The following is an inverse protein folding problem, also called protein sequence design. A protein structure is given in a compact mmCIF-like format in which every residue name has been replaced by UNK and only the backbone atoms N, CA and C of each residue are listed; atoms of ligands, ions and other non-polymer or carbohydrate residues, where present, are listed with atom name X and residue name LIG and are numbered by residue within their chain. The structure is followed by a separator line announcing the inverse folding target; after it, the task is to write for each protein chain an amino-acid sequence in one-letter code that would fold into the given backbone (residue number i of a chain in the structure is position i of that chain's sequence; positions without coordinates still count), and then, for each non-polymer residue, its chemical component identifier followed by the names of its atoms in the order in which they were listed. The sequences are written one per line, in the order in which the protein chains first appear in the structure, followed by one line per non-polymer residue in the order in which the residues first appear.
data_IF_172969883089
#
_entry.id   IF_172969883089
#
_cell.length_a   1.000
_cell.length_b   1.000
_cell.length_c   1.000
_cell.angle_alpha   90.00
_cell.angle_beta   90.00
_cell.angle_gamma   90.00
#
_symmetry.space_group_name_H-M   'P 1'
#
loop_
_entity.id
_entity.type
_entity.pdbx_description
1 polymer ?
#
# COMPACT_ATOMS: atom_id res chain seq x y z
N UNK A 1 -41.85 23.75 10.00
CA UNK A 1 -42.87 23.42 10.13
C UNK A 1 -43.17 22.10 9.23
N UNK A 2 -43.24 22.00 7.56
CA UNK A 2 -42.69 21.22 6.62
C UNK A 2 -42.36 20.07 7.14
N UNK A 3 -40.81 20.05 8.00
CA UNK A 3 -39.88 18.62 8.45
C UNK A 3 -40.73 18.15 9.60
N UNK A 4 -41.68 18.81 10.00
CA UNK A 4 -42.73 18.33 10.90
C UNK A 4 -43.57 16.97 11.02
N UNK A 5 -44.35 17.81 9.53
CA UNK A 5 -45.59 17.29 8.94
C UNK A 5 -44.57 15.73 8.14
N UNK A 6 -43.66 15.77 7.73
CA UNK A 6 -42.81 14.83 6.86
C UNK A 6 -42.74 13.82 8.31
N UNK A 7 -42.22 14.32 9.41
CA UNK A 7 -41.64 12.83 10.33
C UNK A 7 -42.77 12.69 10.74
N UNK A 8 -43.94 13.01 10.97
CA UNK A 8 -45.41 12.71 11.11
C UNK A 8 -46.10 11.91 10.35
N UNK A 9 -45.80 11.74 8.67
CA UNK A 9 -46.16 11.06 7.88
C UNK A 9 -45.58 10.01 7.82
N UNK A 10 -44.32 9.78 7.46
CA UNK A 10 -43.15 8.77 8.21
C UNK A 10 -43.28 7.70 9.28
N UNK A 11 -43.48 8.87 10.27
CA UNK A 11 -44.21 7.69 11.63
C UNK A 11 -45.31 6.78 11.20
N UNK A 12 -46.78 7.75 10.67
CA UNK A 12 -47.20 6.10 10.75
C UNK A 12 -47.34 5.20 9.70
N UNK A 13 -46.37 5.70 8.81
CA UNK A 13 -45.91 4.60 7.60
C UNK A 13 -45.14 3.55 8.31
N UNK A 14 -44.21 4.08 9.05
CA UNK A 14 -43.63 3.00 9.88
C UNK A 14 -44.51 1.94 10.90
N UNK A 15 -45.87 2.78 11.36
CA UNK A 15 -46.59 2.09 12.49
C UNK A 15 -47.51 1.34 11.71
N UNK A 16 -48.05 1.78 10.25
CA UNK A 16 -48.96 1.01 9.42
C UNK A 16 -48.04 -0.51 8.62
N UNK A 17 -46.92 -0.23 8.87
CA UNK A 17 -45.90 -1.45 8.52
C UNK A 17 -46.00 -2.22 9.75
N UNK A 18 -45.64 -1.89 10.74
CA UNK A 18 -45.31 -2.71 12.17
C UNK A 18 -46.51 -3.25 12.74
N UNK A 19 -47.93 -3.17 12.13
CA UNK A 19 -49.02 -3.34 12.66
C UNK A 19 -49.80 -4.18 11.80
N UNK A 20 -48.58 -4.59 10.52
CA UNK A 20 -49.09 -5.47 9.56
C UNK A 20 -48.16 -6.78 10.08
N UNK A 21 -46.70 -6.83 11.08
CA UNK A 21 -46.35 -7.82 11.07
C UNK A 21 -46.31 -8.38 12.14
N UNK A 22 -47.29 -7.71 13.53
CA UNK A 22 -47.78 -8.16 14.75
C UNK A 22 -49.43 -9.47 14.47
N UNK A 23 -49.28 -10.57 13.68
CA UNK A 23 -49.57 -11.71 14.02
C UNK A 23 -49.05 -12.69 13.85
N UNK A 24 -47.67 -13.10 14.50
CA UNK A 24 -47.64 -14.54 14.95
C UNK A 24 -46.89 -14.40 16.17
N UNK A 25 -47.66 -14.67 17.15
CA UNK A 25 -47.08 -15.18 18.67
C UNK A 25 -46.40 -16.80 18.72
N UNK A 26 -44.90 -16.49 18.65
CA UNK A 26 -44.22 -17.69 19.08
C UNK A 26 -44.36 -18.14 20.16
N UNK A 27 -45.25 -18.93 21.64
CA UNK A 27 -45.13 -19.74 22.67
C UNK A 27 -43.94 -20.75 22.32
N UNK A 28 -43.12 -20.59 23.55
CA UNK A 28 -42.06 -22.24 23.03
C UNK A 28 -42.70 -23.29 23.97
N UNK A 29 -42.53 -24.47 23.04
CA UNK A 29 -41.93 -26.03 23.70
C UNK A 29 -41.97 -26.46 22.52
N UNK A 30 -40.76 -27.50 22.97
CA UNK A 30 -40.31 -29.00 21.52
C UNK A 30 -40.83 -29.12 20.38
N UNK A 31 -39.96 -29.87 19.89
CA UNK A 31 -39.49 -30.79 19.01
C UNK A 31 -39.05 -29.95 17.85
N UNK A 32 -37.78 -30.73 16.79
CA UNK A 32 -37.97 -30.23 15.84
C UNK A 32 -38.83 -31.45 14.85
N UNK A 33 -38.50 -30.87 13.62
CA UNK A 33 -38.13 -32.28 12.36
C UNK A 33 -37.97 -30.99 11.21
N UNK A 34 -36.82 -31.88 10.23
CA UNK A 34 -36.74 -31.32 9.08
C UNK A 34 -37.50 -31.49 8.05
N UNK A 35 -37.72 -30.47 7.18
CA UNK A 35 -38.72 -30.62 5.81
C UNK A 35 -37.67 -31.40 4.93
N UNK A 36 -38.96 -32.42 4.31
CA UNK A 36 -38.07 -33.21 3.37
C UNK A 36 -38.37 -32.80 1.83
N UNK A 37 -38.10 -33.98 1.00
CA UNK A 37 -37.61 -33.72 -0.21
C UNK A 37 -38.85 -33.22 -1.04
N UNK A 38 -39.94 -33.17 -0.82
CA UNK A 38 -41.51 -33.55 -1.86
C UNK A 38 -41.89 -31.54 -1.47
N UNK A 39 -41.70 -31.10 -0.15
CA UNK A 39 -41.21 -29.75 -0.10
C UNK A 39 -40.56 -28.68 -1.32
N UNK A 40 -39.66 -29.11 -1.90
CA UNK A 40 -38.80 -28.38 -2.25
C UNK A 40 -39.28 -28.83 -4.06
N UNK A 41 -39.77 -29.83 -4.32
CA UNK A 41 -40.36 -29.90 -5.84
C UNK A 41 -41.42 -29.11 -6.11
N UNK A 42 -42.15 -28.74 -5.42
CA UNK A 42 -43.43 -27.49 -4.56
C UNK A 42 -43.03 -26.46 -5.41
N UNK A 43 -41.89 -25.86 -4.63
CA UNK A 43 -41.25 -24.53 -5.47
C UNK A 43 -40.85 -24.53 -6.67
N UNK A 44 -40.05 -25.45 -7.15
CA UNK A 44 -39.62 -25.52 -8.04
C UNK A 44 -40.37 -25.43 -9.50
N UNK A 45 -41.69 -25.63 -9.13
CA UNK A 45 -43.08 -26.07 -10.12
C UNK A 45 -43.51 -23.95 -10.52
N UNK A 46 -42.80 -22.87 -9.34
CA UNK A 46 -43.36 -21.70 -9.32
C UNK A 46 -42.73 -20.54 -10.45
N UNK A 47 -41.23 -21.21 -11.03
CA UNK A 47 -40.56 -20.48 -12.17
C UNK A 47 -40.38 -21.14 -12.94
N UNK A 48 -41.97 -21.25 -14.28
CA UNK A 48 -41.87 -22.06 -15.60
C UNK A 48 -41.05 -20.68 -16.18
N UNK A 49 -39.95 -20.17 -17.15
CA UNK A 49 -39.26 -19.53 -18.02
C UNK A 49 -40.41 -19.74 -19.46
N UNK A 50 -40.89 -18.93 -20.07
CA UNK A 50 -41.08 -18.73 -21.38
C UNK A 50 -40.74 -17.89 -22.10
N UNK A 51 -40.57 -18.02 -23.67
CA UNK A 51 -39.44 -17.85 -23.99
C UNK A 51 -39.55 -16.39 -25.62
N UNK A 52 -38.39 -15.98 -25.85
CA UNK A 52 -38.32 -15.12 -27.25
C UNK A 52 -40.03 -13.98 -27.59
N UNK A 53 -39.67 -12.63 -28.01
CA UNK A 53 -39.82 -12.24 -29.39
C UNK A 53 -39.66 -10.58 -29.00
N UNK A 54 -39.90 -10.05 -30.59
CA UNK A 54 -38.53 -8.84 -30.78
C UNK A 54 -39.19 -7.22 -30.44
N UNK A 55 -38.10 -6.57 -30.69
CA UNK A 55 -37.95 -4.88 -31.28
C UNK A 55 -39.26 -4.04 -30.64
N UNK A 56 -38.38 -2.77 -29.91
CA UNK A 56 -39.38 -1.65 -29.79
C UNK A 56 -38.58 -1.49 -27.85
N UNK A 57 -38.62 0.27 -28.49
CA UNK A 57 -38.47 0.39 -26.74
C UNK A 57 -36.87 0.92 -26.29
N UNK A 58 -36.16 1.24 -27.12
CA UNK A 58 -34.48 1.51 -26.27
C UNK A 58 -34.25 2.65 -26.65
N UNK A 59 -33.67 3.98 -25.57
CA UNK A 59 -33.58 5.15 -25.58
C UNK A 59 -31.59 5.00 -25.38
N UNK A 60 -31.49 5.65 -26.29
CA UNK A 60 -29.91 5.46 -26.29
C UNK A 60 -29.07 6.24 -25.27
N UNK A 61 -28.11 5.55 -24.52
CA UNK A 61 -27.32 6.28 -22.84
C UNK A 61 -25.80 6.48 -23.64
N UNK A 62 -25.05 7.34 -23.26
CA UNK A 62 -23.66 7.46 -23.53
C UNK A 62 -23.10 7.44 -22.04
N UNK A 63 -21.95 5.93 -22.33
CA UNK A 63 -21.11 5.47 -21.28
C UNK A 63 -19.55 5.79 -21.18
N UNK A 64 -19.10 6.86 -22.35
CA UNK A 64 -17.93 7.19 -22.61
C UNK A 64 -17.73 8.64 -23.47
N UNK A 65 -17.41 9.53 -23.49
CA UNK A 65 -17.09 10.51 -24.48
C UNK A 65 -15.98 9.87 -25.84
N UNK A 66 -17.20 9.97 -26.80
CA UNK A 66 -16.72 9.48 -28.35
C UNK A 66 -17.08 7.90 -28.55
N UNK A 67 -17.74 7.09 -27.79
CA UNK A 67 -18.18 5.82 -28.44
C UNK A 67 -19.59 5.56 -28.73
N UNK A 68 -20.19 4.53 -29.12
CA UNK A 68 -20.84 4.49 -29.31
C UNK A 68 -22.37 4.29 -28.28
N UNK A 69 -23.48 4.67 -28.22
CA UNK A 69 -24.50 4.53 -27.51
C UNK A 69 -25.16 3.24 -27.13
N UNK A 70 -25.01 3.02 -25.65
CA UNK A 70 -25.96 1.68 -25.34
C UNK A 70 -27.04 2.20 -25.41
N UNK A 71 -28.24 1.03 -25.78
CA UNK A 71 -30.01 1.40 -25.52
C UNK A 71 -30.43 0.32 -24.61
N UNK A 72 -31.03 1.43 -23.42
CA UNK A 72 -31.47 1.00 -22.59
C UNK A 72 -32.84 0.11 -22.87
N UNK A 73 -33.03 -0.84 -22.33
CA UNK A 73 -34.74 -1.76 -22.27
C UNK A 73 -35.13 -1.30 -20.87
N UNK A 74 -36.51 -0.38 -20.55
CA UNK A 74 -37.24 -0.23 -19.55
C UNK A 74 -38.36 -1.22 -19.35
N UNK A 75 -38.78 -1.69 -17.82
CA UNK A 75 -39.97 -2.23 -17.58
C UNK A 75 -41.00 -2.06 -17.83
N UNK A 76 -42.16 -2.74 -17.83
CA UNK A 76 -43.40 -2.45 -18.13
C UNK A 76 -43.97 -1.88 -16.70
N UNK A 77 -44.12 -0.51 -17.08
CA UNK A 77 -44.89 0.34 -15.81
C UNK A 77 -44.34 0.93 -14.72
N UNK A 78 -42.93 1.25 -14.93
CA UNK A 78 -42.64 1.68 -13.47
C UNK A 78 -42.28 3.20 -14.04
N UNK A 79 -42.29 3.67 -15.01
CA UNK A 79 -41.54 5.23 -15.30
C UNK A 79 -42.50 5.80 -16.95
N UNK A 80 -43.03 6.75 -16.76
CA UNK A 80 -43.60 7.08 -18.23
C UNK A 80 -42.82 7.32 -18.97
N UNK A 81 -42.95 7.40 -20.44
CA UNK A 81 -41.92 7.64 -21.44
C UNK A 81 -41.58 9.05 -21.49
N UNK A 82 -42.25 10.19 -21.03
CA UNK A 82 -41.41 11.11 -20.73
C UNK A 82 -40.47 11.67 -19.45
N UNK A 83 -40.46 10.60 -18.42
CA UNK A 83 -39.75 10.32 -17.39
C UNK A 83 -38.20 9.63 -17.69
N UNK A 84 -38.82 8.62 -18.62
CA UNK A 84 -37.50 7.51 -18.90
C UNK A 84 -36.77 8.97 -19.66
N UNK A 85 -37.10 9.70 -20.55
CA UNK A 85 -36.41 10.50 -21.83
C UNK A 85 -35.92 11.60 -20.61
N UNK A 86 -36.36 11.99 -19.59
CA UNK A 86 -35.49 13.50 -18.67
C UNK A 86 -34.91 12.55 -18.33
N UNK A 87 -34.29 11.02 -17.72
CA UNK A 87 -33.48 11.06 -16.81
C UNK A 87 -32.49 10.61 -17.82
N UNK A 88 -32.31 9.70 -19.37
CA UNK A 88 -31.18 9.86 -20.11
C UNK A 88 -30.75 11.48 -20.42
N UNK A 89 -31.57 11.96 -20.29
CA UNK A 89 -31.01 13.52 -20.86
C UNK A 89 -30.14 13.91 -19.53
N UNK A 90 -30.62 14.44 -18.65
CA UNK A 90 -29.85 14.68 -17.14
C UNK A 90 -28.90 13.89 -17.22
N UNK A 91 -28.64 12.58 -17.36
CA UNK A 91 -27.40 11.76 -17.04
C UNK A 91 -26.45 12.01 -18.68
N UNK A 92 -26.87 12.31 -19.34
CA UNK A 92 -25.63 12.90 -20.63
C UNK A 92 -25.58 14.46 -20.77
N UNK A 93 -26.63 15.01 -20.09
CA UNK A 93 -25.91 16.56 -19.74
C UNK A 93 -24.97 16.42 -18.33
N UNK A 94 -24.93 15.41 -17.79
CA UNK A 94 -23.73 15.56 -16.36
C UNK A 94 -22.68 14.82 -16.92
N UNK A 95 -22.78 14.16 -18.04
CA UNK A 95 -21.57 13.66 -18.79
C UNK A 95 -20.87 14.29 -19.56
N UNK A 96 -21.33 15.50 -20.42
CA UNK A 96 -20.34 16.73 -20.88
C UNK A 96 -20.64 18.00 -19.51
N UNK A 97 -20.27 17.74 -18.93
CA UNK A 97 -20.21 18.60 -17.93
C UNK A 97 -20.98 19.69 -16.67
N UNK A 98 -21.68 19.51 -17.50
CA UNK A 98 -23.19 20.47 -16.93
C UNK A 98 -23.73 20.09 -15.79
N UNK A 99 -23.81 21.33 -14.68
CA UNK A 99 -24.13 21.22 -13.59
C UNK A 99 -25.64 20.56 -12.98
N UNK A 100 -26.06 19.72 -12.98
CA UNK A 100 -27.77 19.52 -13.09
C UNK A 100 -28.25 20.32 -11.38
N UNK A 101 -29.50 20.87 -11.92
CA UNK A 101 -30.16 21.40 -11.21
C UNK A 101 -30.61 20.71 -9.84
N UNK A 102 -31.06 20.71 -8.63
CA UNK A 102 -31.42 19.99 -7.36
C UNK A 102 -32.81 18.87 -7.70
N UNK A 103 -33.51 19.30 -8.91
CA UNK A 103 -34.96 18.28 -9.15
C UNK A 103 -34.00 16.87 -10.41
N UNK A 104 -33.00 17.89 -10.48
CA UNK A 104 -32.48 16.71 -12.02
C UNK A 104 -31.51 15.70 -11.37
N UNK A 105 -30.55 16.01 -9.68
CA UNK A 105 -29.83 15.36 -8.86
C UNK A 105 -30.83 14.09 -8.63
N UNK A 106 -31.87 14.70 -8.04
CA UNK A 106 -33.11 13.07 -7.59
C UNK A 106 -33.20 12.22 -8.60
N UNK A 107 -33.59 12.54 -9.71
CA UNK A 107 -33.59 11.80 -11.25
C UNK A 107 -32.43 10.88 -11.90
N UNK A 108 -30.90 11.54 -11.48
CA UNK A 108 -29.61 10.73 -11.72
C UNK A 108 -29.65 10.07 -10.62
N UNK A 109 -30.09 10.06 -8.87
CA UNK A 109 -30.36 9.04 -8.06
C UNK A 109 -30.48 7.99 -8.30
N UNK A 110 -32.14 8.27 -8.83
CA UNK A 110 -32.93 6.89 -9.15
C UNK A 110 -32.27 6.13 -10.51
N UNK A 111 -31.67 6.91 -10.90
CA UNK A 111 -31.39 6.29 -12.44
C UNK A 111 -29.82 5.00 -12.12
N UNK A 112 -29.33 5.65 -11.02
CA UNK A 112 -27.96 4.82 -10.36
C UNK A 112 -28.69 3.73 -9.41
N UNK A 113 -29.37 3.92 -8.76
CA UNK A 113 -30.74 3.13 -8.16
C UNK A 113 -30.98 1.51 -8.99
N UNK A 114 -31.69 2.18 -9.92
CA UNK A 114 -32.54 1.29 -11.43
C UNK A 114 -31.41 0.51 -12.13
N UNK A 115 -30.39 0.94 -11.74
CA UNK A 115 -28.88 0.41 -12.50
C UNK A 115 -28.05 -0.92 -11.27
N UNK A 116 -28.65 -0.65 -9.71
CA UNK A 116 -27.83 -1.07 -8.71
C UNK A 116 -29.19 -2.23 -8.59
N UNK A 117 -30.16 -1.93 -8.73
CA UNK A 117 -31.62 -3.21 -9.01
C UNK A 117 -30.81 -4.29 -9.57
N UNK A 118 -30.65 -4.04 -10.97
CA UNK A 118 -30.27 -5.11 -11.91
C UNK A 118 -29.29 -6.45 -11.82
N UNK A 119 -28.35 -6.26 -10.72
CA UNK A 119 -27.78 -6.37 -10.78
C UNK A 119 -27.09 -7.64 -9.45
N UNK A 120 -27.37 -7.30 -8.30
CA UNK A 120 -27.90 -8.24 -6.69
C UNK A 120 -28.90 -8.75 -6.65
N UNK A 121 -28.64 -10.07 -6.67
CA UNK A 121 -29.68 -10.90 -5.94
C UNK A 121 -28.81 -11.16 -4.63
N UNK A 122 -29.24 -10.48 -3.56
CA UNK A 122 -28.92 -11.26 -2.34
C UNK A 122 -29.15 -10.48 -1.53
N UNK A 123 -30.28 -10.84 -0.42
CA UNK A 123 -31.16 -9.67 0.84
C UNK A 123 -29.93 -9.37 1.29
N UNK A 124 -28.87 -9.83 1.89
CA UNK A 124 -28.30 -9.66 2.88
C UNK A 124 -27.10 -7.95 2.68
N UNK A 125 -26.99 -7.62 1.98
CA UNK A 125 -26.45 -5.91 1.83
C UNK A 125 -27.57 -5.07 1.49
N UNK A 126 -28.68 -5.10 1.66
CA UNK A 126 -29.54 -4.01 2.00
C UNK A 126 -29.58 -3.64 3.55
N UNK A 127 -29.60 -4.29 4.60
CA UNK A 127 -29.61 -4.12 6.00
C UNK A 127 -28.62 -3.24 6.72
N UNK A 128 -27.11 -3.77 5.93
CA UNK A 128 -25.68 -3.04 6.09
C UNK A 128 -25.78 -1.20 5.42
N UNK A 129 -26.61 -1.17 4.14
CA UNK A 129 -26.51 0.24 4.08
C UNK A 129 -27.19 1.02 4.49
N UNK A 130 -28.56 0.45 5.05
CA UNK A 130 -29.83 0.81 6.04
C UNK A 130 -28.98 1.55 6.95
N UNK A 131 -28.13 0.60 7.65
CA UNK A 131 -27.32 0.86 9.16
C UNK A 131 -26.42 2.24 9.43
N UNK A 132 -25.83 2.35 7.88
CA UNK A 132 -24.82 2.53 7.35
C UNK A 132 -25.20 4.13 7.55
N UNK A 133 -26.07 4.37 6.81
CA UNK A 133 -27.03 5.62 6.29
C UNK A 133 -27.53 6.04 7.90
N UNK A 134 -28.33 5.37 8.86
CA UNK A 134 -28.58 6.09 9.93
C UNK A 134 -27.24 6.05 11.26
N UNK A 135 -26.41 5.36 10.41
CA UNK A 135 -25.15 5.98 11.69
C UNK A 135 -24.26 6.84 11.43
N UNK A 136 -24.20 7.57 9.69
CA UNK A 136 -23.78 8.36 9.31
C UNK A 136 -24.67 9.86 10.03
N UNK A 137 -26.30 9.83 10.07
CA UNK A 137 -27.01 11.04 10.39
C UNK A 137 -26.66 10.73 11.84
N UNK A 138 -26.87 9.75 12.79
CA UNK A 138 -26.61 10.30 13.92
C UNK A 138 -25.02 10.92 14.51
N UNK A 139 -23.68 10.65 13.33
CA UNK A 139 -22.70 11.17 14.21
C UNK A 139 -22.73 12.25 13.62
N UNK A 140 -23.72 12.90 12.26
CA UNK A 140 -23.74 14.35 12.57
C UNK A 140 -24.81 15.11 13.39
N UNK A 141 -25.43 14.36 13.92
CA UNK A 141 -26.32 14.62 15.39
C UNK A 141 -25.57 14.86 16.23
N UNK A 142 -24.17 14.01 16.59
CA UNK A 142 -23.67 14.21 17.74
C UNK A 142 -22.38 14.86 17.52
N UNK A 143 -21.83 15.73 16.54
CA UNK A 143 -20.88 16.77 16.47
C UNK A 143 -21.55 17.92 16.53
N UNK A 144 -22.93 18.11 16.74
CA UNK A 144 -23.63 19.02 17.32
C UNK A 144 -23.32 19.42 18.92
N UNK A 145 -22.97 17.68 19.61
CA UNK A 145 -23.62 18.34 20.99
C UNK A 145 -22.85 18.24 22.39
N UNK A 146 -21.45 18.11 21.91
CA UNK A 146 -20.59 17.98 23.20
C UNK A 146 -19.09 18.34 23.03
N UNK A 147 -19.29 19.88 23.01
CA UNK A 147 -17.98 20.45 23.87
C UNK A 147 -17.66 19.65 25.51
N UNK A 148 -16.67 20.09 26.22
CA UNK A 148 -16.04 19.65 27.23
C UNK A 148 -15.95 17.98 28.06
N UNK A 149 -15.13 18.03 29.06
CA UNK A 149 -14.71 17.08 29.60
C UNK A 149 -13.57 16.05 29.88
N UNK A 150 -12.61 16.29 30.12
CA UNK A 150 -11.78 15.05 31.13
C UNK A 150 -12.15 13.93 31.50
N UNK A 151 -11.29 12.44 31.14
CA UNK A 151 -11.09 11.71 32.09
C UNK A 151 -10.22 10.73 32.05
N UNK A 152 -9.39 11.15 32.82
CA UNK A 152 -7.91 9.63 33.23
C UNK A 152 -8.53 8.71 33.51
N UNK A 153 -7.56 7.03 33.24
CA UNK A 153 -7.05 6.40 33.93
C UNK A 153 -6.40 5.30 33.11
N UNK A 154 -5.44 5.01 34.56
CA UNK A 154 -4.18 4.24 34.49
C UNK A 154 -3.37 3.04 33.28
N UNK A 155 -2.44 2.83 33.59
CA UNK A 155 -1.10 2.14 33.02
C UNK A 155 -0.43 1.11 33.20
N UNK A 156 -1.12 0.12 32.90
CA UNK A 156 -0.78 -1.42 32.91
C UNK A 156 -1.09 -2.32 31.66
N UNK A 157 -0.68 -2.11 30.55
CA UNK A 157 -0.51 -3.12 29.51
C UNK A 157 0.57 -2.39 28.34
N UNK A 158 1.81 -3.39 27.84
CA UNK A 158 2.70 -3.09 27.13
C UNK A 158 2.33 -2.93 25.41
N UNK A 159 2.66 -1.38 24.89
CA UNK A 159 2.27 -1.54 23.64
C UNK A 159 2.83 -2.58 22.84
N UNK A 160 2.09 -3.28 22.28
CA UNK A 160 2.14 -4.08 20.89
C UNK A 160 1.70 -2.98 19.90
N UNK A 161 2.59 -2.38 19.04
CA UNK A 161 1.98 -1.37 17.97
C UNK A 161 1.62 -1.96 17.14
N UNK A 162 0.18 -1.49 16.78
CA UNK A 162 -0.86 -2.23 15.67
C UNK A 162 -0.24 -1.79 14.20
N UNK A 163 -0.67 -2.47 13.56
CA UNK A 163 -0.39 -2.39 11.95
C UNK A 163 -0.69 -1.07 11.40
N UNK A 164 -1.63 -1.04 12.07
CA UNK A 164 -2.70 0.50 12.01
C UNK A 164 -1.61 1.75 12.24
N UNK A 165 -0.74 1.94 13.23
CA UNK A 165 -0.08 2.99 13.40
C UNK A 165 1.22 3.00 12.85
N UNK A 166 2.13 1.75 12.01
CA UNK A 166 2.85 1.76 10.73
C UNK A 166 1.81 2.25 9.71
N UNK A 167 0.60 2.01 9.11
CA UNK A 167 -0.21 2.38 8.10
C UNK A 167 -0.46 3.73 8.06
N UNK A 168 -1.07 4.39 9.57
CA UNK A 168 -1.15 5.67 9.49
C UNK A 168 -0.01 6.86 9.36
N UNK A 169 1.38 6.59 9.47
CA UNK A 169 2.67 7.22 9.07
C UNK A 169 2.78 7.12 7.50
N UNK A 170 2.24 6.38 6.95
CA UNK A 170 2.33 5.91 5.07
C UNK A 170 1.63 6.59 4.82
N UNK A 171 0.02 7.15 5.11
CA UNK A 171 -0.78 7.85 4.15
C UNK A 171 -0.70 9.18 4.38
N UNK A 172 -0.22 9.93 5.89
CA UNK A 172 -0.02 11.68 5.77
C UNK A 172 0.50 12.36 4.42
N UNK A 173 0.80 11.64 4.03
CA UNK A 173 2.15 12.33 2.79
C UNK A 173 1.59 12.06 0.99
N UNK A 174 0.48 10.81 1.06
CA UNK A 174 -0.12 10.89 -0.26
C UNK A 174 -1.76 10.45 -0.01
N UNK A 175 -2.73 11.54 -0.61
CA UNK A 175 -3.48 11.90 -1.02
C UNK A 175 -4.13 11.44 -2.54
N UNK A 176 -4.32 9.43 -1.56
CA UNK A 176 -4.71 8.82 -2.69
C UNK A 176 -5.68 7.89 -1.30
N UNK A 177 -7.09 8.18 -1.98
CA UNK A 177 -8.28 7.60 -1.72
C UNK A 177 -8.14 6.37 -1.55
N UNK A 178 -8.62 5.62 -0.44
CA UNK A 178 -8.61 3.86 -0.56
C UNK A 178 -9.74 3.76 -1.43
N UNK A 179 -9.42 3.15 -2.39
CA UNK A 179 -10.32 2.08 -3.23
C UNK A 179 -9.99 0.80 -2.52
N UNK A 180 -11.00 0.15 -2.40
CA UNK A 180 -10.47 -1.65 -1.45
C UNK A 180 -10.57 -2.21 -2.95
N UNK A 181 -9.32 -2.57 -3.38
CA UNK A 181 -8.87 -3.51 -4.13
C UNK A 181 -8.92 -4.97 -3.97
N UNK A 182 -9.72 -5.59 -4.80
CA UNK A 182 -9.99 -7.08 -4.77
C UNK A 182 -8.91 -7.82 -4.89
N UNK A 183 -7.89 -7.93 -3.75
CA UNK A 183 -6.94 -9.13 -3.98
C UNK A 183 -7.13 -9.50 -2.49
N UNK A 184 -8.45 -10.40 -2.42
CA UNK A 184 -8.44 -11.08 -0.88
C UNK A 184 -7.42 -12.57 -1.55
N UNK A 185 -6.78 -13.22 -0.88
CA UNK A 185 -5.97 -14.61 -0.85
C UNK A 185 -7.72 -15.87 -0.44
N UNK A 186 -8.49 -15.46 -1.70
CA UNK A 186 -9.76 -16.34 -1.26
C UNK A 186 -9.26 -17.57 -2.16
N UNK A 187 -9.20 -19.00 -1.79
CA UNK A 187 -9.18 -20.23 -2.52
C UNK A 187 -9.76 -20.92 -3.55
N UNK A 188 -11.16 -19.66 -4.69
CA UNK A 188 -11.91 -19.99 -5.46
C UNK A 188 -11.12 -19.25 -6.82
N UNK A 189 -10.75 -17.84 -6.81
CA UNK A 189 -10.36 -17.19 -7.82
C UNK A 189 -9.15 -17.57 -8.78
N UNK A 190 -9.12 -17.78 -9.90
CA UNK A 190 -8.08 -18.51 -10.67
C UNK A 190 -6.56 -17.19 -10.71
N UNK A 191 -5.81 -17.77 -9.81
CA UNK A 191 -4.52 -16.70 -9.64
C UNK A 191 -3.64 -16.18 -10.87
N UNK A 192 -3.89 -15.19 -11.44
CA UNK A 192 -3.45 -14.53 -12.37
C UNK A 192 -1.83 -13.65 -12.45
N UNK A 193 -1.44 -13.59 -11.15
CA UNK A 193 -0.47 -13.00 -10.55
C UNK A 193 -1.06 -11.31 -10.32
N UNK A 194 -0.49 -10.43 -9.61
CA UNK A 194 -1.06 -9.30 -9.49
C UNK A 194 -0.68 -8.26 -8.40
N UNK A 195 -0.43 -6.84 -8.08
CA UNK A 195 0.23 -5.93 -7.51
C UNK A 195 -0.51 -6.44 -6.16
N UNK A 196 0.57 -6.76 -4.72
CA UNK A 196 0.57 -6.07 -3.58
C UNK A 196 -0.87 -5.78 -3.39
N UNK A 197 -1.49 -5.76 -2.10
CA UNK A 197 -2.79 -5.31 -1.75
C UNK A 197 -1.95 -4.08 -0.56
N UNK A 198 -2.63 -3.24 0.11
CA UNK A 198 -2.01 -1.95 0.91
C UNK A 198 -1.21 -3.32 1.95
N UNK A 199 -2.42 -3.86 2.85
CA UNK A 199 -1.59 -5.09 3.42
C UNK A 199 -0.36 -5.89 3.58
N UNK A 200 -0.71 -6.12 1.87
CA UNK A 200 0.97 -7.15 1.81
C UNK A 200 2.22 -6.15 1.63
N UNK A 201 1.81 -5.07 1.34
CA UNK A 201 2.52 -4.00 1.27
C UNK A 201 3.08 -3.60 2.18
N UNK A 202 2.24 -3.68 3.81
CA UNK A 202 2.67 -3.09 4.94
C UNK A 202 3.61 -4.19 5.49
N UNK A 203 2.91 -5.22 4.97
CA UNK A 203 3.93 -6.87 5.86
C UNK A 203 5.40 -6.66 5.27
N UNK A 204 5.70 -6.59 3.46
CA UNK A 204 6.97 -6.63 3.41
C UNK A 204 7.93 -5.19 3.80
N UNK A 205 7.03 -4.21 4.10
CA UNK A 205 8.21 -3.22 4.60
C UNK A 205 7.90 -3.49 6.13
N UNK A 206 7.35 -4.10 6.92
CA UNK A 206 7.58 -4.68 8.19
C UNK A 206 8.92 -5.54 7.97
N UNK A 207 8.87 -6.50 7.37
CA UNK A 207 9.77 -7.65 7.60
C UNK A 207 11.37 -7.22 6.99
N UNK A 208 11.11 -6.44 6.26
CA UNK A 208 12.63 -5.71 6.12
C UNK A 208 12.77 -4.98 7.28
N UNK A 209 12.20 -3.70 7.52
CA UNK A 209 12.47 -3.46 8.84
C UNK A 209 12.57 -3.82 10.53
N UNK A 210 12.02 -5.01 10.43
CA UNK A 210 12.24 -5.90 11.33
C UNK A 210 13.63 -6.71 11.35
N UNK A 211 14.17 -6.77 10.51
CA UNK A 211 15.70 -7.14 10.27
C UNK A 211 16.71 -6.58 10.41
N UNK A 212 16.26 -4.91 9.29
CA UNK A 212 17.33 -3.66 9.92
C UNK A 212 17.17 -3.51 11.55
N UNK A 213 16.42 -3.33 11.93
CA UNK A 213 16.20 -2.80 13.69
C UNK A 213 17.22 -3.60 14.23
N UNK A 214 17.26 -5.26 13.74
CA UNK A 214 17.59 -6.37 14.43
C UNK A 214 19.34 -7.03 14.01
N UNK A 215 19.82 -6.21 13.27
CA UNK A 215 21.32 -6.66 12.41
C UNK A 215 22.11 -6.32 13.57
N UNK A 216 22.98 -7.51 13.70
CA UNK A 216 24.25 -7.72 14.39
C UNK A 216 25.44 -7.73 13.21
N UNK A 217 26.81 -6.92 13.84
CA UNK A 217 26.52 -5.63 14.86
C UNK A 217 25.61 -4.77 14.79
N UNK A 218 25.36 -4.30 15.74
CA UNK A 218 24.21 -3.18 15.77
C UNK A 218 24.43 -2.58 15.00
N UNK A 219 23.74 -1.59 13.85
CA UNK A 219 23.96 -0.29 13.05
C UNK A 219 23.73 0.94 13.66
N UNK A 220 24.80 2.27 13.93
CA UNK A 220 24.46 3.11 13.78
C UNK A 220 23.92 4.23 12.92
N UNK A 221 23.42 3.89 12.33
CA UNK A 221 23.32 4.94 10.63
C UNK A 221 21.74 3.84 9.76
N UNK A 222 21.37 2.93 10.46
CA UNK A 222 20.10 2.18 9.84
C UNK A 222 18.91 3.34 9.39
N UNK A 223 18.81 3.21 8.22
CA UNK A 223 17.49 4.20 7.40
C UNK A 223 16.01 3.72 7.95
N UNK A 224 15.13 3.55 8.38
CA UNK A 224 13.89 3.41 8.11
C UNK A 224 13.35 2.92 6.22
N UNK A 225 13.36 1.88 6.19
CA UNK A 225 12.36 1.73 4.57
C UNK A 225 11.26 1.81 4.84
N UNK A 226 10.70 2.44 3.61
CA UNK A 226 9.40 2.75 3.29
C UNK A 226 9.19 2.26 1.87
N UNK A 227 8.04 2.12 1.73
CA UNK A 227 7.43 1.80 0.20
C UNK A 227 7.31 2.78 -0.65
N UNK A 228 7.62 2.59 -1.79
CA UNK A 228 7.84 3.42 -3.19
C UNK A 228 6.64 2.81 -4.11
N UNK A 229 5.45 3.22 -4.50
CA UNK A 229 4.78 2.95 -5.63
C UNK A 229 5.14 2.73 -6.70
N UNK A 230 6.06 4.05 -7.38
CA UNK A 230 7.17 3.99 -8.59
C UNK A 230 8.09 3.04 -8.90
N UNK A 231 9.24 2.54 -8.00
CA UNK A 231 9.31 1.20 -7.48
C UNK A 231 8.88 -0.09 -7.30
N UNK A 232 7.70 -0.07 -6.92
CA UNK A 232 6.63 -1.43 -7.39
C UNK A 232 6.22 -1.52 -8.69
N UNK A 233 5.74 -0.46 -9.16
CA UNK A 233 5.39 -0.70 -10.89
C UNK A 233 6.33 -0.98 -11.62
N UNK A 234 7.52 -0.78 -11.25
CA UNK A 234 8.67 -1.15 -11.63
C UNK A 234 8.92 -2.53 -11.60
N UNK A 235 9.07 -2.95 -10.73
CA UNK A 235 8.84 -4.19 -10.09
C UNK A 235 7.83 -5.04 -10.83
N UNK A 236 6.92 -4.55 -10.59
CA UNK A 236 5.70 -5.59 -11.22
C UNK A 236 6.02 -5.48 -13.02
N UNK A 237 6.35 -4.49 -13.44
CA UNK A 237 6.74 -4.41 -14.70
C UNK A 237 7.66 -6.07 -15.35
N UNK A 238 8.74 -5.72 -14.49
CA UNK A 238 9.84 -7.05 -14.60
C UNK A 238 9.34 -8.23 -14.26
N UNK A 239 8.49 -8.04 -13.57
CA UNK A 239 7.46 -9.68 -12.73
C UNK A 239 6.87 -10.15 -13.54
N UNK A 240 5.95 -9.56 -14.59
CA UNK A 240 5.16 -9.56 -15.08
C UNK A 240 5.57 -10.38 -16.50
N UNK A 241 6.96 -9.98 -17.33
CA UNK A 241 7.55 -10.01 -18.12
C UNK A 241 8.03 -11.80 -17.64
N UNK A 242 8.56 -12.29 -16.40
CA UNK A 242 8.89 -13.46 -15.99
C UNK A 242 10.15 -14.31 -16.45
N UNK A 243 10.73 -12.84 -16.40
CA UNK A 243 12.46 -12.90 -15.97
C UNK A 243 13.30 -12.85 -14.77
N UNK A 244 13.52 -14.08 -14.81
CA UNK A 244 14.31 -14.77 -13.51
C UNK A 244 15.70 -14.36 -13.30
N UNK A 245 15.78 -13.01 -14.27
CA UNK A 245 17.44 -12.42 -14.36
C UNK A 245 17.58 -10.93 -14.00
N UNK A 246 18.46 -10.27 -13.50
CA UNK A 246 18.29 -8.81 -13.66
C UNK A 246 18.51 -8.41 -14.52
N UNK A 247 18.21 -7.01 -15.06
CA UNK A 247 17.71 -6.38 -15.67
C UNK A 247 19.12 -5.84 -16.48
N UNK A 248 19.52 -6.05 -17.70
CA UNK A 248 20.60 -5.42 -18.41
C UNK A 248 20.80 -3.29 -18.22
N UNK A 249 21.59 -3.13 -17.90
CA UNK A 249 21.29 -1.67 -17.16
C UNK A 249 21.41 -0.99 -18.58
N UNK A 250 22.46 -1.48 -19.81
CA UNK A 250 22.70 -0.46 -20.84
C UNK A 250 21.21 -0.77 -21.92
N UNK A 251 20.30 -1.84 -21.72
CA UNK A 251 19.06 -1.89 -22.48
C UNK A 251 18.03 -1.29 -21.61
N UNK A 252 17.83 -1.39 -19.97
CA UNK A 252 17.48 -0.99 -19.61
C UNK A 252 18.10 0.39 -18.37
N UNK A 253 18.12 1.40 -19.17
CA UNK A 253 18.38 2.32 -18.68
C UNK A 253 18.16 3.22 -17.02
N UNK A 254 16.66 2.88 -17.15
CA UNK A 254 15.52 2.89 -15.94
C UNK A 254 15.78 2.30 -14.27
N UNK A 255 16.53 1.31 -14.81
CA UNK A 255 16.90 0.38 -13.45
C UNK A 255 18.37 0.78 -12.91
N UNK A 256 18.90 1.85 -13.91
CA UNK A 256 20.34 2.82 -13.73
C UNK A 256 20.42 3.34 -11.66
N UNK A 257 20.94 3.00 -11.14
CA UNK A 257 21.22 3.13 -9.31
C UNK A 257 20.01 2.43 -8.98
N UNK A 258 19.23 1.42 -9.32
CA UNK A 258 18.12 0.64 -8.67
C UNK A 258 18.87 -0.53 -8.54
N UNK A 259 18.60 -0.85 -6.93
CA UNK A 259 19.27 -2.32 -6.77
C UNK A 259 18.02 -3.13 -6.81
N UNK A 260 18.19 -4.38 -6.50
CA UNK A 260 16.61 -5.24 -7.32
C UNK A 260 17.44 -6.80 -6.13
N UNK A 261 16.20 -7.56 -5.52
CA UNK A 261 16.26 -8.59 -5.32
C UNK A 261 15.18 -9.46 -6.59
N UNK A 262 15.67 -10.68 -6.38
CA UNK A 262 14.60 -11.48 -7.10
C UNK A 262 14.41 -12.87 -6.43
N UNK A 263 13.40 -13.28 -6.11
CA UNK A 263 13.15 -14.85 -5.54
C UNK A 263 11.98 -15.69 -6.19
N UNK A 264 12.50 -16.57 -6.49
CA UNK A 264 11.56 -17.55 -7.43
C UNK A 264 10.95 -18.69 -6.44
N UNK A 265 9.40 -19.24 -6.48
CA UNK A 265 9.62 -20.01 -5.90
C UNK A 265 8.43 -21.17 -6.85
N UNK A 266 9.66 -22.44 -7.06
CA UNK A 266 8.56 -23.23 -8.21
C UNK A 266 7.51 -23.98 -7.36
N UNK A 267 6.62 -24.61 -7.91
CA UNK A 267 5.53 -25.67 -7.62
C UNK A 267 5.64 -26.83 -8.26
N UNK A 268 5.30 -27.62 -7.06
CA UNK A 268 5.08 -29.09 -7.65
C UNK A 268 3.57 -29.09 -8.66
N UNK A 269 3.93 -29.99 -9.72
CA UNK A 269 2.78 -30.27 -10.62
C UNK A 269 1.48 -30.35 -10.22
N UNK A 270 0.64 -28.58 -10.75
CA UNK A 270 -0.81 -28.58 -10.01
C UNK A 270 -0.81 -27.57 -9.07
N UNK A 271 0.14 -27.12 -8.71
CA UNK A 271 0.39 -26.06 -6.92
C UNK A 271 0.21 -24.99 -8.15
N UNK A 272 -0.77 -23.94 -7.14
CA UNK A 272 -0.93 -22.57 -8.00
C UNK A 272 -0.47 -21.59 -6.40
N UNK A 273 -0.54 -21.89 -5.34
CA UNK A 273 -0.22 -21.23 -4.20
C UNK A 273 0.76 -20.14 -4.26
N UNK A 274 0.83 -19.10 -3.91
CA UNK A 274 1.98 -17.96 -3.82
C UNK A 274 2.49 -18.45 -2.47
N UNK A 275 3.99 -17.95 -2.58
CA UNK A 275 4.44 -17.87 -1.30
C UNK A 275 3.59 -17.13 -0.45
N UNK A 276 4.30 -17.49 1.28
CA UNK A 276 3.68 -15.97 1.90
C UNK A 276 4.50 -14.60 1.67
N UNK A 277 3.93 -13.88 2.11
CA UNK A 277 4.61 -11.94 1.30
C UNK A 277 5.90 -12.18 1.96
N UNK A 278 5.65 -12.47 3.38
CA UNK A 278 7.14 -12.02 3.79
C UNK A 278 8.85 -13.05 3.25
N UNK A 279 8.18 -14.04 3.01
CA UNK A 279 9.07 -15.67 2.37
C UNK A 279 10.21 -15.04 1.78
N UNK A 280 10.08 -13.87 0.71
CA UNK A 280 10.88 -13.90 -0.21
C UNK A 280 12.10 -12.74 0.78
N UNK A 281 11.56 -12.06 1.60
CA UNK A 281 12.40 -11.22 2.09
C UNK A 281 13.32 -11.88 3.69
N UNK A 282 12.37 -13.06 4.11
CA UNK A 282 13.21 -14.21 5.21
C UNK A 282 13.97 -14.35 4.58
N UNK A 283 13.84 -15.59 3.44
CA UNK A 283 15.32 -15.50 2.30
C UNK A 283 16.14 -15.47 2.08
N UNK A 284 16.51 -13.94 1.91
CA UNK A 284 16.97 -13.08 1.34
C UNK A 284 18.05 -12.56 2.87
N UNK A 285 17.11 -12.82 4.05
CA UNK A 285 17.86 -12.65 5.01
C UNK A 285 18.63 -13.46 5.80
N UNK A 286 18.10 -14.85 4.91
CA UNK A 286 18.91 -16.06 5.96
C UNK A 286 20.10 -16.38 5.28
N UNK A 287 20.78 -15.41 4.06
CA UNK A 287 22.01 -15.22 3.91
C UNK A 287 23.12 -14.46 4.74
N UNK A 288 22.60 -13.92 5.92
CA UNK A 288 23.13 -13.74 7.17
C UNK A 288 24.08 -14.67 7.50
N UNK A 289 23.70 -15.88 7.74
CA UNK A 289 24.58 -17.29 8.36
C UNK A 289 25.81 -17.54 7.34
N UNK A 290 26.14 -16.77 6.27
CA UNK A 290 27.15 -16.81 5.58
C UNK A 290 28.14 -15.70 5.11
N UNK A 291 27.32 -14.51 5.90
CA UNK A 291 28.06 -13.19 6.04
C UNK A 291 29.24 -12.43 6.74
N UNK A 292 30.27 -12.24 6.77
CA UNK A 292 31.23 -11.86 7.69
C UNK A 292 31.38 -10.16 7.72
N UNK A 293 30.43 -9.72 8.53
CA UNK A 293 30.46 -8.35 8.51
C UNK A 293 32.18 -7.71 8.53
N UNK A 294 32.22 -8.14 9.56
CA UNK A 294 33.82 -7.46 10.40
C UNK A 294 34.96 -7.07 8.80
N UNK A 295 35.15 -8.54 8.07
CA UNK A 295 35.88 -8.59 6.30
C UNK A 295 34.60 -8.07 5.61
N UNK A 296 33.60 -7.65 5.98
CA UNK A 296 32.64 -7.47 4.64
C UNK A 296 32.49 -8.30 3.61
N UNK A 297 32.59 -9.47 3.78
CA UNK A 297 32.65 -10.61 2.81
C UNK A 297 31.74 -11.68 2.89
N UNK A 298 31.59 -12.50 1.83
CA UNK A 298 30.83 -13.61 2.11
C UNK A 298 31.58 -14.86 1.91
N UNK A 299 31.06 -16.05 2.93
CA UNK A 299 31.20 -17.50 2.63
C UNK A 299 32.18 -17.35 1.33
N UNK A 300 32.99 -18.58 0.95
CA UNK A 300 33.58 -18.71 -0.42
C UNK A 300 32.45 -19.57 -1.15
N UNK A 301 31.99 -19.50 -1.89
CA UNK A 301 31.04 -19.97 -3.23
C UNK A 301 29.25 -19.73 -2.24
N UNK A 302 29.41 -18.98 -1.08
CA UNK A 302 28.06 -18.58 -0.62
C UNK A 302 27.30 -17.05 -1.52
N UNK A 303 25.95 -16.94 -2.12
CA UNK A 303 25.12 -15.23 -2.03
C UNK A 303 24.84 -14.66 -0.74
N UNK A 304 25.61 -13.91 -0.64
CA UNK A 304 25.05 -12.63 0.23
C UNK A 304 24.21 -11.51 0.17
N UNK A 305 24.22 -11.14 -1.20
CA UNK A 305 24.18 -10.10 -2.27
C UNK A 305 22.62 -9.40 -1.98
N UNK A 306 21.64 -10.42 -1.44
CA UNK A 306 20.47 -9.89 -1.01
C UNK A 306 20.11 -9.81 0.70
N UNK A 307 21.01 -10.06 0.93
CA UNK A 307 21.13 -10.10 2.40
C UNK A 307 21.37 -8.54 2.32
N UNK A 308 22.44 -8.40 2.20
CA UNK A 308 23.10 -7.18 1.92
C UNK A 308 22.83 -6.06 1.49
N UNK A 309 21.77 -6.25 0.67
CA UNK A 309 20.64 -5.10 0.11
C UNK A 309 19.16 -5.12 1.19
N UNK A 310 19.19 -6.09 1.36
CA UNK A 310 17.61 -5.78 3.21
C UNK A 310 17.81 -4.85 3.81
N UNK A 311 19.48 -5.42 4.09
CA UNK A 311 19.92 -4.07 5.82
C UNK A 311 20.91 -3.24 4.90
N UNK A 312 21.31 -2.73 3.55
CA UNK A 312 21.74 -1.75 2.82
C UNK A 312 20.94 -0.39 3.99
N UNK A 313 22.05 0.59 4.97
CA UNK A 313 21.84 1.78 5.62
C UNK A 313 20.85 2.45 4.91
N UNK A 314 21.70 2.83 3.93
CA UNK A 314 21.56 4.04 2.67
C UNK A 314 20.38 3.83 2.20
N UNK A 315 19.94 2.79 2.21
CA UNK A 315 18.34 2.27 1.05
C UNK A 315 17.46 2.68 2.06
N UNK A 316 16.14 3.82 1.38
CA UNK A 316 15.48 3.96 2.29
C UNK A 316 13.95 4.26 1.68
N UNK A 317 14.17 3.60 0.60
CA UNK A 317 12.25 2.76 -0.53
C UNK A 317 13.07 1.69 -0.92
N UNK A 318 11.67 1.09 -0.45
CA UNK A 318 11.15 -0.27 -1.86
C UNK A 318 10.04 -0.34 -2.51
N UNK A 319 10.00 -1.44 -3.22
CA UNK A 319 8.72 -1.47 -3.90
C UNK A 319 9.32 -2.51 -4.74
N UNK A 320 8.02 -4.19 -4.48
CA UNK A 320 8.01 -5.10 -5.23
C UNK A 320 6.60 -5.24 -5.91
N UNK A 321 7.14 -6.41 -7.15
CA UNK A 321 5.68 -7.15 -7.51
C UNK A 321 5.67 -8.18 -7.64
N UNK A 322 5.09 -9.21 -8.19
CA UNK A 322 4.70 -10.55 -8.05
C UNK A 322 4.27 -11.07 -9.10
N UNK A 323 4.59 -12.21 -9.57
CA UNK A 323 3.50 -12.80 -11.16
C UNK A 323 3.79 -14.28 -10.68
N UNK A 324 2.29 -15.01 -11.25
CA UNK A 324 2.74 -16.94 -11.17
C UNK A 324 3.40 -16.52 -12.74
N UNK A 325 4.25 -17.20 -13.27
CA UNK A 325 4.92 -17.36 -14.51
C UNK A 325 4.61 -18.83 -14.85
N UNK A 326 3.97 -19.33 -15.80
CA UNK A 326 3.83 -21.06 -16.39
C UNK A 326 5.28 -21.31 -16.59
N UNK A 327 5.75 -19.91 -17.70
CA UNK A 327 7.76 -20.72 -17.23
C UNK A 327 8.69 -19.18 -17.27
N UNK A 328 9.27 -19.08 -15.63
CA UNK A 328 9.98 -18.13 -15.60
C UNK A 328 11.38 -18.42 -16.60
N UNK A 329 12.28 -17.52 -16.97
CA UNK A 329 13.66 -18.08 -17.70
C UNK A 329 14.97 -16.73 -16.94
N UNK A 330 16.27 -17.13 -16.88
CA UNK A 330 16.82 -16.43 -17.53
C UNK A 330 18.02 -17.28 -18.34
N UNK A 331 18.88 -16.41 -18.91
CA UNK A 331 19.65 -17.02 -19.69
C UNK A 331 20.70 -17.83 -20.04
N UNK A 332 20.47 -18.55 -18.77
CA UNK A 332 20.70 -19.88 -18.74
C UNK A 332 20.12 -21.18 -17.87
N UNK A 333 18.78 -20.81 -17.29
CA UNK A 333 17.70 -21.50 -16.79
C UNK A 333 16.29 -21.32 -16.89
N UNK A 334 15.56 -22.50 -17.18
CA UNK A 334 13.72 -22.40 -16.80
C UNK A 334 13.44 -22.70 -16.16
N UNK A 335 12.06 -22.38 -15.60
CA UNK A 335 11.52 -22.48 -14.30
C UNK A 335 10.11 -23.11 -14.60
N UNK A 336 9.79 -23.86 -15.08
CA UNK A 336 7.96 -24.21 -14.82
C UNK A 336 7.28 -24.20 -13.57
N UNK A 337 5.74 -23.46 -13.71
CA UNK A 337 5.47 -23.22 -12.55
C UNK A 337 5.80 -22.84 -11.21
N UNK A 338 6.28 -21.16 -11.57
CA UNK A 338 6.95 -20.79 -10.38
C UNK A 338 6.72 -19.25 -9.90
N UNK A 339 6.06 -18.89 -9.06
CA UNK A 339 6.34 -17.49 -8.73
C UNK A 339 7.58 -16.73 -8.48
N UNK A 340 7.44 -16.32 -9.12
CA UNK A 340 8.58 -14.92 -9.20
C UNK A 340 7.83 -13.54 -8.73
N UNK A 341 8.94 -12.95 -7.73
CA UNK A 341 9.03 -11.94 -6.86
C UNK A 341 10.20 -11.36 -7.27
N UNK A 342 10.00 -9.91 -7.63
CA UNK A 342 10.95 -8.52 -7.87
C UNK A 342 10.11 -7.64 -6.55
N UNK A 343 11.83 -7.47 -5.85
CA UNK A 343 11.72 -6.00 -5.22
C UNK A 343 12.93 -5.28 -5.62
N UNK A 344 12.52 -4.20 -5.89
CA UNK A 344 13.24 -3.04 -6.36
C UNK A 344 13.35 -2.04 -5.53
N UNK A 345 14.82 -1.39 -4.92
CA UNK A 345 15.44 -0.75 -3.60
C UNK A 345 16.02 0.45 -4.05
N UNK A 346 15.69 1.79 -3.48
CA UNK A 346 16.75 3.25 -3.37
C UNK A 346 16.69 3.87 -2.51
N UNK A 347 18.28 4.48 -2.52
CA UNK A 347 19.16 4.36 -3.72
C UNK A 347 19.43 2.89 -3.33
N UNK A 348 20.09 1.81 -4.45
CA UNK A 348 20.77 0.85 -4.68
C UNK A 348 22.13 0.64 -3.37
N UNK A 349 21.86 -0.36 -2.78
CA UNK A 349 22.65 -0.91 -2.05
C UNK A 349 23.82 -1.58 -2.84
N UNK A 350 24.97 -2.44 -2.04
CA UNK A 350 25.84 -3.31 -2.60
C UNK A 350 26.75 -2.73 -3.63
N UNK A 351 27.30 -1.40 -3.22
CA UNK A 351 28.27 -0.58 -3.44
C UNK A 351 29.50 -1.02 -3.32
N UNK A 352 30.50 -0.95 -4.33
CA UNK A 352 31.67 -1.82 -4.19
C UNK A 352 32.82 -1.33 -3.02
N UNK A 353 33.15 -2.20 -2.24
CA UNK A 353 33.68 -2.13 -0.85
C UNK A 353 33.00 -1.42 -0.21
N UNK A 354 31.83 -0.58 -0.01
CA UNK A 354 31.41 -0.35 1.10
C UNK A 354 30.96 -1.85 2.05
N UNK A 355 30.35 -1.39 3.21
CA UNK A 355 29.67 -2.29 4.31
C UNK A 355 28.13 -1.89 4.41
N UNK A 356 27.73 -3.05 4.42
CA UNK A 356 25.69 -2.34 4.13
C UNK A 356 25.86 -1.35 5.07
N UNK A 357 26.25 -1.02 6.49
CA UNK A 357 26.07 -0.37 7.10
C UNK A 357 27.31 0.13 8.25
N UNK A 358 26.71 1.20 9.09
CA UNK A 358 27.87 1.94 10.05
C UNK A 358 27.65 1.00 11.43
N UNK A 359 28.71 -0.12 11.83
CA UNK A 359 28.69 -0.39 12.94
C UNK A 359 28.13 0.79 14.28
N UNK A 360 27.65 0.58 14.76
CA UNK A 360 27.82 1.84 16.57
C UNK A 360 26.34 1.34 17.16
N UNK A 361 25.73 2.20 18.57
CA UNK A 361 25.11 2.14 19.00
C UNK A 361 23.97 2.44 17.96
N UNK A 362 22.25 2.21 18.21
CA UNK A 362 21.06 2.41 17.06
C UNK A 362 21.06 3.73 17.56
N UNK A 363 20.70 3.84 16.20
CA UNK A 363 20.37 5.68 16.02
C UNK A 363 21.63 6.54 16.14
N UNK A 364 23.01 5.98 16.78
CA UNK A 364 23.85 6.81 16.92
C UNK A 364 24.27 8.33 15.50
N UNK A 365 24.56 7.59 14.21
CA UNK A 365 24.90 7.92 13.32
C UNK A 365 23.89 8.64 12.31
N UNK A 366 22.38 8.72 12.76
CA UNK A 366 21.36 9.05 11.70
C UNK A 366 21.56 10.52 10.66
N UNK A 367 21.70 9.99 8.99
CA UNK A 367 22.18 11.07 8.51
C UNK A 367 21.14 12.40 8.37
N UNK A 368 20.19 12.20 8.91
CA UNK A 368 18.88 13.48 9.06
C UNK A 368 17.87 12.28 10.36
N UNK A 369 17.44 13.25 11.54
CA UNK A 369 16.46 12.80 12.12
C UNK A 369 16.67 12.17 13.14
N UNK A 370 15.18 11.46 13.63
CA UNK A 370 15.54 11.07 15.11
C UNK A 370 15.31 9.30 15.23
N UNK A 371 15.34 8.99 15.85
CA UNK A 371 15.28 7.23 16.29
C UNK A 371 14.24 6.74 16.06
N UNK A 372 13.05 6.01 15.43
CA UNK A 372 12.15 5.57 15.87
C UNK A 372 12.52 3.77 16.45
N UNK A 373 11.90 3.44 16.86
CA UNK A 373 12.20 1.86 17.13
C UNK A 373 13.20 1.47 16.53
N UNK A 374 14.49 1.66 16.62
CA UNK A 374 15.55 1.42 16.58
C UNK A 374 16.41 1.81 15.03
N UNK A 375 15.74 3.02 14.37
CA UNK A 375 15.77 2.44 12.91
C UNK A 375 16.06 4.43 12.98
N UNK A 376 17.02 5.18 11.66
CA UNK A 376 16.87 6.51 11.52
C UNK A 376 15.73 6.62 10.93
N UNK A 377 14.64 7.76 11.45
CA UNK A 377 13.74 7.92 11.01
C UNK A 377 13.23 9.49 10.62
N UNK A 378 12.45 10.04 10.02
CA UNK A 378 11.72 11.43 9.96
C UNK A 378 10.83 11.50 10.88
N UNK A 379 10.39 11.08 11.76
CA UNK A 379 9.54 10.46 13.23
C UNK A 379 9.73 12.25 13.59
N UNK A 380 8.53 12.77 14.44
CA UNK A 380 8.64 14.09 14.89
C UNK A 380 8.97 13.96 16.64
N UNK A 381 9.85 15.15 17.05
CA UNK A 381 10.44 15.07 18.23
C UNK A 381 9.35 14.52 19.21
N UNK A 382 8.18 15.21 19.43
CA UNK A 382 7.05 15.19 20.20
C UNK A 382 6.10 13.57 19.71
N UNK A 383 6.42 12.92 19.07
CA UNK A 383 5.79 11.75 18.42
C UNK A 383 6.02 10.57 19.64
N UNK A 384 5.34 9.87 19.97
CA UNK A 384 5.59 8.60 21.12
C UNK A 384 6.33 7.77 20.66
N UNK A 385 7.59 7.47 21.52
CA UNK A 385 8.42 6.69 20.70
C UNK A 385 9.58 7.25 19.72
N UNK A 386 9.68 8.22 19.13
CA UNK A 386 10.27 8.79 18.90
C UNK A 386 11.94 9.86 19.73
N UNK A 387 12.79 9.27 19.63
CA UNK A 387 14.15 9.71 20.67
C UNK A 387 15.21 10.17 19.69
N UNK A 388 16.42 11.55 20.56
CA UNK A 388 17.54 11.48 19.53
C UNK A 388 18.04 10.44 20.35
N UNK A 389 18.91 9.69 19.44
CA UNK A 389 19.85 8.51 20.34
C UNK A 389 21.39 9.38 19.47
N UNK A 390 21.37 10.28 18.82
CA UNK A 390 22.79 10.90 18.22
C UNK A 390 23.93 10.79 19.39
N UNK A 391 25.00 10.61 19.07
CA UNK A 391 26.02 10.71 19.36
C UNK A 391 27.23 11.36 18.57
N UNK A 392 27.48 12.86 19.55
CA UNK A 392 28.48 13.52 18.17
C UNK A 392 29.94 13.46 18.67
N UNK A 393 30.56 13.12 18.01
CA UNK A 393 32.04 12.90 18.15
C UNK A 393 33.15 13.75 17.63
N UNK A 394 34.48 13.63 18.24
CA UNK A 394 35.65 15.02 18.04
C UNK A 394 34.90 16.01 18.36
N UNK A 395 34.61 16.42 19.62
CA UNK A 395 34.29 17.81 20.00
C UNK A 395 32.85 18.14 19.87
N UNK A 396 32.03 16.95 18.54
CA UNK A 396 31.06 17.77 18.47
C UNK A 396 29.72 18.31 18.97
N UNK A 397 29.01 19.11 18.98
CA UNK A 397 28.17 19.60 19.53
C UNK A 397 26.77 19.08 19.32
N UNK A 398 25.74 18.74 20.04
CA UNK A 398 24.37 17.63 20.14
C UNK A 398 23.43 18.86 19.96
N UNK A 399 22.57 19.17 18.80
CA UNK A 399 21.27 19.99 18.87
C UNK A 399 19.93 19.07 19.03
N UNK A 400 19.64 19.04 20.31
CA UNK A 400 19.42 17.39 20.60
C UNK A 400 17.45 18.09 19.96
N UNK A 401 16.94 19.39 19.77
CA UNK A 401 15.72 19.77 19.11
C UNK A 401 15.81 19.08 17.51
N UNK A 402 16.72 19.31 17.35
CA UNK A 402 16.83 18.71 15.43
C UNK A 402 17.97 17.27 15.66
N UNK A 403 18.08 16.70 16.13
CA UNK A 403 19.45 15.41 16.83
C UNK A 403 19.89 15.78 15.12
N UNK A 404 20.76 16.83 15.77
CA UNK A 404 22.11 16.85 14.70
C UNK A 404 23.28 17.38 15.40
N UNK A 405 24.63 16.88 14.80
CA UNK A 405 25.74 17.43 15.57
C UNK A 405 26.10 18.50 14.90
N UNK A 406 26.57 19.53 15.23
CA UNK A 406 27.67 20.92 15.44
C UNK A 406 28.70 20.04 15.10
N UNK A 407 29.50 20.04 13.99
CA UNK A 407 31.42 19.28 13.86
C UNK A 407 31.55 20.83 14.56
N UNK A 408 32.62 20.15 15.66
CA UNK A 408 34.31 20.86 15.57
C UNK A 408 34.83 20.99 13.94
N UNK A 409 35.71 22.11 14.15
CA UNK A 409 36.87 22.66 13.09
C UNK A 409 37.74 21.04 12.75
N UNK A 410 37.89 20.65 11.47
CA UNK A 410 38.40 19.49 10.69
C UNK A 410 37.42 18.06 10.68
N UNK A 411 36.57 18.43 11.21
CA UNK A 411 35.44 17.16 11.28
C UNK A 411 34.22 17.02 10.65
N UNK A 412 33.84 16.44 9.87
CA UNK A 412 32.46 16.31 9.24
C UNK A 412 31.82 14.99 9.11
N UNK A 413 30.80 15.06 8.72
CA UNK A 413 29.26 13.75 9.13
C UNK A 413 28.77 13.92 9.81
N UNK A 414 27.27 13.17 10.03
CA UNK A 414 26.12 12.96 10.92
C UNK A 414 26.47 13.67 12.25
N UNK A 415 27.31 12.67 12.78
CA UNK A 415 27.80 12.23 13.90
C UNK A 415 28.97 12.85 14.40
N UNK A 416 30.01 13.91 13.50
CA UNK A 416 30.90 14.31 13.26
C UNK A 416 32.14 13.16 13.36
N UNK A 417 32.33 11.97 13.01
CA UNK A 417 33.48 10.70 12.86
C UNK A 417 33.95 10.98 11.64
N UNK A 418 33.81 11.74 10.90
CA UNK A 418 34.95 11.78 9.61
C UNK A 418 35.48 12.75 9.77
N UNK A 419 37.14 12.88 10.13
CA UNK A 419 37.97 13.69 9.70
C UNK A 419 37.91 14.76 8.21
N UNK A 420 38.05 15.58 8.03
CA UNK A 420 38.13 16.53 7.27
C UNK A 420 39.35 16.27 6.21
N UNK A 421 39.51 15.93 5.01
CA UNK A 421 40.45 15.59 4.73
C UNK A 421 40.11 14.54 2.95
N UNK A 422 40.78 14.92 2.17
CA UNK A 422 40.51 14.35 0.54
C UNK A 422 41.14 12.91 0.86
N UNK A 423 40.10 11.93 0.75
CA UNK A 423 40.99 10.44 0.95
C UNK A 423 41.64 9.96 -0.38
N UNK A 424 41.34 10.61 -1.78
CA UNK A 424 41.72 10.67 -2.86
C UNK A 424 42.96 11.37 -3.48
N UNK A 425 44.17 10.84 -4.03
CA UNK A 425 45.35 11.92 -4.75
C UNK A 425 44.54 12.64 -5.95
N UNK A 426 43.48 12.04 -6.40
CA UNK A 426 42.54 12.39 -7.88
C UNK A 426 42.12 13.86 -7.23
N UNK A 427 41.90 13.89 -6.00
CA UNK A 427 41.01 15.33 -5.20
C UNK A 427 41.51 16.73 -5.85
N UNK A 428 41.26 17.53 -6.86
CA UNK A 428 41.61 18.68 -7.42
C UNK A 428 42.60 18.89 -8.36
N UNK A 429 43.23 17.21 -8.62
CA UNK A 429 44.38 17.22 -9.36
C UNK A 429 44.28 17.23 -11.09
N UNK A 430 45.69 17.54 -11.39
CA UNK A 430 45.65 17.39 -13.15
C UNK A 430 46.47 16.37 -13.74
N UNK A 431 46.44 15.54 -14.54
CA UNK A 431 44.65 14.39 -14.59
C UNK A 431 43.94 14.60 -13.24
N UNK A 432 42.62 14.64 -12.73
CA UNK A 432 41.92 14.35 -11.13
C UNK A 432 40.86 14.79 -11.32
N UNK A 433 40.19 14.43 -10.11
CA UNK A 433 38.28 14.91 -10.49
C UNK A 433 38.34 16.27 -9.69
N UNK A 434 38.01 17.27 -10.91
CA UNK A 434 37.84 18.45 -10.79
C UNK A 434 36.71 19.21 -9.87
N UNK A 435 37.00 20.11 -9.31
CA UNK A 435 35.53 20.20 -7.73
C UNK A 435 33.99 20.42 -8.90
N UNK A 436 34.01 21.15 -9.75
CA UNK A 436 32.32 20.73 -10.69
C UNK A 436 32.14 19.75 -10.73
N UNK A 437 32.58 18.09 -10.72
CA UNK A 437 32.31 17.00 -10.23
C UNK A 437 31.44 16.68 -9.03
N UNK A 438 31.72 17.76 -8.08
CA UNK A 438 31.52 17.65 -6.69
C UNK A 438 29.84 17.98 -6.63
N UNK A 439 29.45 18.34 -7.50
CA UNK A 439 27.64 18.51 -8.00
C UNK A 439 27.06 17.56 -8.49
N UNK A 440 27.87 16.58 -9.45
CA UNK A 440 27.41 15.69 -10.38
C UNK A 440 27.00 14.43 -9.90
N UNK A 441 25.32 14.12 -10.04
CA UNK A 441 25.28 12.95 -9.89
C UNK A 441 25.86 11.71 -10.78
N UNK A 442 26.51 11.56 -12.05
CA UNK A 442 27.35 11.72 -12.62
C UNK A 442 28.73 10.60 -11.78
N UNK A 443 29.20 11.34 -10.81
CA UNK A 443 30.44 11.01 -10.24
C UNK A 443 30.57 11.79 -8.94
N UNK A 444 29.30 10.47 -8.04
CA UNK A 444 29.21 10.58 -6.38
C UNK A 444 30.38 10.05 -6.03
N UNK A 445 31.42 9.46 -6.46
CA UNK A 445 32.44 9.22 -5.51
C UNK A 445 33.68 10.08 -5.67
N UNK A 446 33.05 11.56 -6.05
CA UNK A 446 33.62 12.64 -5.83
C UNK A 446 33.52 13.29 -4.44
N UNK A 447 32.24 13.44 -4.14
CA UNK A 447 32.04 13.80 -2.81
C UNK A 447 32.32 12.61 -1.66
N UNK A 448 32.06 11.66 -2.00
CA UNK A 448 32.90 10.36 -0.43
C UNK A 448 33.87 10.49 -0.33
N UNK A 449 35.06 10.72 -1.80
CA UNK A 449 36.22 10.67 -1.69
C UNK A 449 37.31 12.02 -1.40
N UNK A 450 36.30 13.02 -1.95
CA UNK A 450 36.54 14.15 -1.64
C UNK A 450 35.86 15.35 -0.81
N UNK A 451 35.53 15.10 0.28
CA UNK A 451 34.56 15.46 0.76
C UNK A 451 35.58 17.26 1.52
N UNK A 452 36.80 17.45 1.60
CA UNK A 452 37.25 19.06 1.93
C UNK A 452 37.43 19.85 0.65
N UNK A 453 37.48 19.15 -0.76
CA UNK A 453 37.41 19.93 -1.78
C UNK A 453 35.90 19.95 -2.54
N UNK A 454 34.70 19.23 -1.94
CA UNK A 454 33.64 19.58 -2.32
C UNK A 454 33.13 20.83 -1.57
N UNK A 455 33.99 21.08 -0.44
CA UNK A 455 33.27 21.82 0.91
C UNK A 455 32.43 21.08 1.80
N UNK A 456 32.11 20.08 1.53
CA UNK A 456 31.33 19.48 2.69
C UNK A 456 31.80 19.61 4.03
N UNK A 457 32.91 19.93 4.42
CA UNK A 457 33.71 20.30 5.66
C UNK A 457 33.19 21.82 5.94
N UNK A 458 32.98 22.65 4.81
CA UNK A 458 32.55 24.41 5.46
C UNK A 458 31.74 24.38 6.19
N UNK A 459 31.82 24.99 7.48
CA UNK A 459 30.56 25.22 8.54
C UNK A 459 29.30 26.34 8.73
#
# INVERSE_FOLDING_TARGET
MGVLAMVFLVTIAIQNVISQTENVSINTSDDVPTTTEEDLIEIAKRFEVDEYEEAGDTIPMMFTRGKTPVRIKWGKGDYTRKEQKKIVEAHNAYRKGVAPSSSDMNEIVVSIIVQSCKNIADLHSMMQLHLLTIFAFIVSLYQVATADEDWSINPDEPPSTTEEEVAKRYYEDANVEPQNDLFLRTTRTQWRGGRYSKIEMIKIVGAHNKYRKGVLPSSGDMNELLWSPALAEQAQAWSDGCYYEHPDKTQHPDYRGIGQNLYIKWLDKGGRNPPPVTDPVDKWYDEVKDFHYDINSCNRGAVCGHYTQVVWAKTTKVGCGIKFCPTATSRTRSFENAWLVTCNYSPAGNMQSQSPYKSGTRCSQCAKGFCMKNLCSRCKPNEKGCVCNMVCNNGGKLNSKKCTCKCANGFFGPACQERCEDKNDKCGANPGWPKFWCGDARFPFVQEFCPALCGQCKQ
#
